data_IF_552785719906
#
_entry.id   IF_552785719906
#
_cell.length_a   1.000
_cell.length_b   1.000
_cell.length_c   1.000
_cell.angle_alpha   90.00
_cell.angle_beta   90.00
_cell.angle_gamma   90.00
#
_symmetry.space_group_name_H-M   'P 1'
#
loop_
_entity.id
_entity.type
_entity.pdbx_description
1 polymer ?
#
# COMPACT_ATOMS: atom_id res chain seq x y z
N UNK A 1 9.25 18.22 -5.53
CA UNK A 1 8.12 17.93 -5.11
C UNK A 1 6.79 17.47 -6.29
N UNK A 2 6.42 18.08 -6.99
CA UNK A 2 5.94 17.55 -8.20
C UNK A 2 5.83 16.23 -8.56
N UNK A 3 7.28 15.91 -8.75
CA UNK A 3 7.91 14.76 -9.75
C UNK A 3 8.39 13.89 -8.68
N UNK A 4 8.11 13.96 -7.47
CA UNK A 4 7.95 12.70 -6.60
C UNK A 4 6.51 11.79 -6.05
N UNK A 5 5.95 13.18 -6.74
CA UNK A 5 4.66 13.02 -6.24
C UNK A 5 4.10 12.27 -7.78
N UNK A 6 4.49 12.36 -8.59
CA UNK A 6 3.92 12.14 -10.30
C UNK A 6 4.57 10.29 -10.11
N UNK A 7 6.01 10.38 -9.98
CA UNK A 7 6.57 8.94 -9.55
C UNK A 7 6.02 8.03 -8.76
N UNK A 8 5.28 8.67 -7.37
CA UNK A 8 4.79 7.51 -6.63
C UNK A 8 3.08 7.86 -6.90
N UNK A 9 2.84 7.69 -8.46
CA UNK A 9 1.65 8.06 -9.23
C UNK A 9 1.60 7.01 -10.42
N UNK A 10 0.44 5.72 -10.20
CA UNK A 10 0.52 5.14 -11.62
C UNK A 10 -0.76 5.74 -12.13
N UNK A 11 -0.56 5.90 -13.17
CA UNK A 11 -1.52 5.96 -14.18
C UNK A 11 -2.10 4.63 -15.02
N UNK A 12 -3.11 4.41 -14.89
CA UNK A 12 -3.52 2.86 -15.36
C UNK A 12 -4.23 3.06 -16.75
N UNK A 13 -4.02 4.38 -17.64
CA UNK A 13 -4.49 4.59 -18.76
C UNK A 13 -3.45 5.07 -19.69
N UNK A 14 -2.15 5.49 -19.31
CA UNK A 14 -1.33 5.86 -20.41
C UNK A 14 -0.07 4.75 -20.15
N UNK A 15 0.57 4.93 -21.03
CA UNK A 15 2.00 3.98 -20.89
C UNK A 15 2.88 4.18 -19.77
N UNK A 16 3.68 3.33 -19.40
CA UNK A 16 4.01 3.16 -17.86
C UNK A 16 5.34 4.67 -18.72
N UNK A 17 4.99 5.60 -17.53
CA UNK A 17 5.85 7.11 -18.06
C UNK A 17 7.20 7.11 -16.71
N UNK A 18 7.18 5.90 -15.17
CA UNK A 18 8.11 6.53 -14.21
C UNK A 18 9.83 5.91 -14.87
N UNK A 19 10.26 7.01 -14.45
CA UNK A 19 11.87 6.66 -14.95
C UNK A 19 12.44 5.33 -13.52
N UNK A 20 13.61 4.51 -14.25
CA UNK A 20 14.03 3.36 -12.89
C UNK A 20 15.39 3.62 -13.49
N UNK A 21 15.74 2.77 -12.63
CA UNK A 21 17.75 2.58 -12.53
C UNK A 21 18.19 2.05 -13.77
N UNK A 22 19.00 1.79 -14.38
CA UNK A 22 19.66 1.38 -15.28
C UNK A 22 19.95 0.11 -15.34
N UNK A 23 20.32 -0.79 -16.13
CA UNK A 23 20.60 -2.27 -16.03
C UNK A 23 19.75 -2.99 -15.39
N UNK A 24 18.62 -2.89 -15.36
CA UNK A 24 17.30 -4.05 -15.40
C UNK A 24 17.23 -4.66 -16.30
N UNK A 25 17.15 -5.96 -16.23
CA UNK A 25 16.72 -7.29 -17.14
C UNK A 25 15.49 -6.87 -17.34
N UNK A 26 14.41 -6.54 -16.91
CA UNK A 26 13.10 -6.03 -17.61
C UNK A 26 12.78 -4.56 -16.89
N UNK A 27 12.19 -3.99 -17.84
CA UNK A 27 11.94 -2.58 -17.88
C UNK A 27 10.50 -2.69 -17.22
N UNK A 28 9.79 -1.81 -16.68
CA UNK A 28 8.19 -1.70 -16.29
C UNK A 28 7.63 -2.02 -17.26
N UNK A 29 7.60 -1.79 -18.37
CA UNK A 29 6.98 -1.88 -19.82
C UNK A 29 7.00 -3.40 -19.62
N UNK A 30 7.85 -4.03 -19.68
CA UNK A 30 7.78 -6.23 -20.26
C UNK A 30 7.13 -6.19 -18.69
N UNK A 31 6.85 -5.64 -17.83
CA UNK A 31 6.40 -6.05 -16.68
C UNK A 31 4.94 -5.69 -16.53
N UNK A 32 4.95 -4.35 -17.05
CA UNK A 32 3.17 -4.38 -17.41
C UNK A 32 2.67 -4.81 -18.55
N UNK A 33 3.32 -5.02 -19.38
CA UNK A 33 2.98 -5.84 -20.73
C UNK A 33 2.61 -7.59 -20.03
N UNK A 34 3.61 -8.41 -19.35
CA UNK A 34 3.27 -9.63 -18.70
C UNK A 34 2.03 -9.53 -17.96
N UNK A 35 1.77 -8.60 -16.34
CA UNK A 35 1.26 -8.44 -15.60
C UNK A 35 -0.61 -8.07 -16.76
N UNK A 36 -0.32 -7.69 -17.79
CA UNK A 36 -2.03 -7.78 -18.05
C UNK A 36 -2.39 -8.53 -19.03
N UNK A 37 -1.22 -9.16 -19.86
CA UNK A 37 -1.52 -9.98 -21.09
C UNK A 37 -1.20 -11.09 -20.66
N UNK A 38 -0.61 -11.64 -19.91
CA UNK A 38 0.08 -13.38 -19.67
C UNK A 38 -0.46 -13.63 -18.47
N UNK A 39 -1.61 -13.19 -17.59
CA UNK A 39 -1.58 -13.41 -16.55
C UNK A 39 -3.84 -13.76 -16.71
N UNK A 40 -4.50 -14.58 -16.12
CA UNK A 40 -6.02 -14.75 -16.17
C UNK A 40 -6.28 -13.55 -16.03
N UNK A 41 -5.86 -12.73 -14.93
CA UNK A 41 -6.85 -11.76 -14.54
C UNK A 41 -6.02 -10.47 -14.70
N UNK A 42 -5.27 -10.65 -15.61
CA UNK A 42 -4.80 -9.42 -16.03
C UNK A 42 -5.13 -7.78 -16.67
N UNK A 43 -6.00 -8.49 -17.22
CA UNK A 43 -7.25 -7.75 -18.08
C UNK A 43 -8.13 -6.52 -17.26
N UNK A 44 -7.90 -6.79 -15.64
CA UNK A 44 -8.42 -6.09 -15.16
C UNK A 44 -7.80 -5.15 -14.25
N UNK A 45 -6.43 -5.15 -14.65
CA UNK A 45 -5.48 -4.54 -13.85
C UNK A 45 -5.92 -2.82 -15.00
N UNK A 46 -6.37 -2.80 -16.19
CA UNK A 46 -6.57 -1.69 -17.18
C UNK A 46 -8.31 -1.75 -16.70
N UNK A 47 -9.06 -2.71 -16.90
CA UNK A 47 -10.75 -2.82 -17.14
C UNK A 47 -11.45 -3.23 -16.11
N UNK A 48 -11.54 -2.98 -14.95
CA UNK A 48 -12.08 -3.15 -13.90
C UNK A 48 -13.53 -2.31 -13.51
N UNK A 49 -14.67 -2.75 -12.80
CA UNK A 49 -15.17 -1.66 -12.32
C UNK A 49 -15.13 -0.68 -11.43
N UNK A 50 -14.35 -0.71 -11.13
CA UNK A 50 -13.82 0.55 -9.95
C UNK A 50 -13.31 1.89 -11.06
N UNK A 51 -12.36 1.54 -12.13
CA UNK A 51 -11.71 2.19 -13.09
C UNK A 51 -12.48 2.76 -13.86
N UNK A 52 -13.61 2.29 -14.70
CA UNK A 52 -14.74 2.07 -15.73
C UNK A 52 -15.41 2.93 -14.50
N UNK A 53 -15.58 3.13 -13.47
CA UNK A 53 -16.51 4.09 -12.51
C UNK A 53 -15.53 5.77 -12.41
N UNK A 54 -14.54 5.47 -12.21
CA UNK A 54 -14.07 6.99 -12.60
C UNK A 54 -14.20 7.06 -13.79
N UNK A 55 -13.77 6.63 -14.91
CA UNK A 55 -13.73 7.03 -16.31
C UNK A 55 -14.99 7.86 -16.73
N UNK A 56 -16.20 7.49 -16.34
CA UNK A 56 -17.75 7.45 -15.88
C UNK A 56 -17.73 8.82 -15.65
N UNK A 57 -17.36 9.67 -15.10
CA UNK A 57 -17.65 11.09 -14.46
C UNK A 57 -18.78 10.93 -14.16
N UNK A 58 -19.30 9.80 -13.44
CA UNK A 58 -20.93 9.80 -12.37
C UNK A 58 -20.70 9.82 -11.27
N UNK A 59 -22.09 9.97 -10.32
CA UNK A 59 -21.92 9.68 -8.99
C UNK A 59 -21.09 8.21 -8.72
N UNK A 60 -20.67 7.91 -7.36
CA UNK A 60 -19.71 6.87 -6.93
C UNK A 60 -20.71 6.57 -6.04
N UNK A 61 -20.75 5.66 -5.33
CA UNK A 61 -20.86 5.30 -3.80
C UNK A 61 -20.02 4.49 -3.39
N UNK A 62 -19.57 4.62 -1.90
CA UNK A 62 -17.95 4.10 -1.59
C UNK A 62 -18.72 3.74 -0.11
N UNK A 63 -18.26 2.42 0.17
CA UNK A 63 -18.14 2.03 1.86
C UNK A 63 -17.25 2.45 2.68
N UNK A 64 -17.37 3.01 3.47
CA UNK A 64 -16.57 3.02 4.82
C UNK A 64 -17.19 2.37 6.27
N UNK A 65 -16.18 1.65 6.81
CA UNK A 65 -16.70 1.52 8.25
C UNK A 65 -15.55 1.88 9.68
N UNK A 66 -16.69 2.48 10.31
CA UNK A 66 -16.07 3.07 11.52
C UNK A 66 -16.84 2.38 12.80
N UNK A 67 -16.04 2.02 13.62
CA UNK A 67 -16.11 2.09 14.80
C UNK A 67 -17.07 2.91 15.93
N UNK A 68 -16.84 4.27 15.54
CA UNK A 68 -17.33 5.06 16.34
C UNK A 68 -18.18 6.72 15.64
N UNK A 69 -19.64 6.14 15.25
CA UNK A 69 -20.17 6.48 14.67
C UNK A 69 -20.74 7.55 15.52
N UNK A 70 -20.80 7.80 16.90
CA UNK A 70 -20.89 8.58 17.60
C UNK A 70 -20.44 9.84 17.83
N UNK A 71 -19.23 9.18 17.83
CA UNK A 71 -18.06 10.97 17.83
C UNK A 71 -18.53 11.65 16.55
N UNK A 72 -18.25 10.84 15.16
CA UNK A 72 -18.68 11.09 14.21
C UNK A 72 -19.69 12.34 14.23
N UNK A 73 -21.44 12.06 14.55
CA UNK A 73 -22.61 12.16 14.70
C UNK A 73 -22.40 13.51 15.72
N UNK A 74 -21.45 13.25 17.16
CA UNK A 74 -20.89 14.71 17.50
C UNK A 74 -20.40 15.82 17.17
N UNK A 75 -19.03 15.47 16.72
CA UNK A 75 -17.97 16.84 16.03
C UNK A 75 -18.73 16.89 15.07
N UNK A 76 -19.62 16.21 13.86
CA UNK A 76 -20.04 16.92 12.63
C UNK A 76 -18.75 16.95 11.82
N UNK A 77 -17.52 15.80 12.37
CA UNK A 77 -16.33 15.89 11.37
C UNK A 77 -16.20 14.31 11.20
N UNK A 78 -15.61 14.28 9.51
CA UNK A 78 -14.80 13.04 9.20
C UNK A 78 -13.65 13.03 9.17
N UNK A 79 -12.53 12.50 9.91
CA UNK A 79 -11.76 12.56 10.01
C UNK A 79 -10.81 11.64 9.09
N UNK A 80 -9.33 11.84 8.26
CA UNK A 80 -9.03 10.79 7.42
C UNK A 80 -8.20 10.27 8.12
N UNK A 81 -7.62 9.07 7.46
CA UNK A 81 -6.32 8.08 8.02
C UNK A 81 -5.60 8.40 7.26
N UNK A 82 -4.13 8.14 8.15
CA UNK A 82 -2.97 7.60 7.16
C UNK A 82 -2.97 6.42 6.81
N UNK A 83 -2.18 5.71 5.71
CA UNK A 83 -2.10 4.69 5.60
C UNK A 83 -1.27 4.61 3.91
N UNK A 84 -2.22 3.54 3.49
CA UNK A 84 -1.87 2.84 1.92
C UNK A 84 -2.05 4.16 0.98
N UNK A 85 -3.31 5.08 1.39
CA UNK A 85 -3.96 6.13 0.36
C UNK A 85 -3.37 7.62 1.45
N UNK A 86 -2.13 7.76 2.35
CA UNK A 86 -1.41 8.92 2.45
C UNK A 86 -2.45 10.16 3.06
N UNK A 87 -3.50 9.99 3.63
CA UNK A 87 -4.78 11.12 4.25
C UNK A 87 -5.60 11.17 3.16
N UNK A 88 -6.02 10.05 2.72
CA UNK A 88 -7.76 9.56 2.02
C UNK A 88 -8.57 9.03 2.91
N UNK A 89 -10.08 9.25 3.25
CA UNK A 89 -10.85 8.66 4.04
C UNK A 89 -10.66 7.16 3.12
N UNK A 90 -10.45 6.48 3.76
CA UNK A 90 -10.48 4.80 3.26
C UNK A 90 -11.61 4.10 2.93
N UNK A 91 -12.21 3.47 1.79
CA UNK A 91 -12.77 3.24 1.48
C UNK A 91 -12.95 1.94 0.34
N UNK A 92 -14.06 1.60 -0.25
CA UNK A 92 -14.26 0.45 -0.69
C UNK A 92 -15.54 0.49 -1.78
N UNK A 93 -15.17 0.36 -3.56
CA UNK A 93 -16.23 0.55 -4.26
C UNK A 93 -17.67 -0.11 -3.57
N UNK A 94 -19.08 0.48 -4.08
CA UNK A 94 -20.26 0.04 -4.06
C UNK A 94 -20.54 0.67 -5.38
N UNK A 95 -21.23 -1.22 -5.87
CA UNK A 95 -22.00 -0.94 -7.33
C UNK A 95 -23.81 -0.60 -7.22
N UNK A 96 -24.57 0.21 -7.81
CA UNK A 96 -25.47 0.08 -8.08
C UNK A 96 -26.45 -0.83 -8.13
N UNK A 97 -27.07 -1.83 -7.74
CA UNK A 97 -28.01 -3.03 -8.19
C UNK A 97 -29.65 -2.81 -7.71
N UNK A 98 -30.55 -3.59 -8.17
CA UNK A 98 -31.95 -3.37 -8.38
C UNK A 98 -32.08 -3.79 -6.88
N UNK A 99 -31.56 -4.53 -6.25
CA UNK A 99 -31.78 -5.19 -4.90
C UNK A 99 -30.94 -4.20 -3.70
N UNK A 100 -30.19 -3.13 -4.31
CA UNK A 100 -29.20 -2.40 -3.30
C UNK A 100 -28.40 -2.02 -3.77
N UNK A 101 -27.11 -1.38 -3.24
CA UNK A 101 -26.02 -0.79 -2.99
C UNK A 101 -24.80 -2.48 -2.81
N UNK A 102 -24.26 -3.21 -3.77
CA UNK A 102 -23.47 -4.19 -3.66
C UNK A 102 -22.24 -3.35 -2.88
N UNK A 103 -21.54 -4.35 -2.03
CA UNK A 103 -20.40 -4.14 -1.95
C UNK A 103 -18.88 -4.89 -2.57
N UNK A 104 -18.31 -4.07 -3.14
CA UNK A 104 -16.92 -4.49 -3.68
C UNK A 104 -16.27 -5.61 -2.75
N UNK A 105 -15.74 -7.17 -3.16
CA UNK A 105 -15.41 -7.84 -2.43
C UNK A 105 -15.03 -7.59 -1.18
N UNK A 106 -13.58 -6.33 -1.36
CA UNK A 106 -12.94 -5.81 -0.25
C UNK A 106 -13.65 -5.54 1.10
N UNK A 107 -14.82 -4.82 0.38
CA UNK A 107 -15.79 -4.15 1.37
C UNK A 107 -16.57 -5.35 1.81
N UNK A 108 -16.77 -5.69 1.31
CA UNK A 108 -17.87 -7.47 1.94
C UNK A 108 -16.55 -7.60 3.02
N UNK A 109 -15.79 -8.43 2.75
CA UNK A 109 -14.64 -8.86 3.81
C UNK A 109 -14.50 -8.23 5.18
N UNK A 110 -14.47 -6.73 4.68
CA UNK A 110 -14.54 -6.03 5.88
C UNK A 110 -15.71 -5.87 6.70
N UNK A 111 -16.92 -5.94 5.96
CA UNK A 111 -18.16 -6.08 6.99
C UNK A 111 -18.03 -7.33 7.57
N UNK A 112 -17.83 -8.32 7.09
CA UNK A 112 -17.93 -9.63 7.86
C UNK A 112 -16.83 -9.79 9.00
N UNK A 113 -15.62 -9.05 8.58
CA UNK A 113 -14.38 -9.26 9.66
C UNK A 113 -14.47 -8.69 10.83
N UNK A 114 -15.03 -7.37 10.69
CA UNK A 114 -15.15 -6.43 12.03
C UNK A 114 -16.06 -5.91 11.88
N UNK A 115 -17.22 -6.98 12.68
CA UNK A 115 -18.24 -6.71 12.89
C UNK A 115 -19.01 -6.05 14.19
N UNK A 116 -18.15 -5.35 15.01
CA UNK A 116 -18.30 -4.21 16.23
C UNK A 116 -17.96 -2.57 14.48
N UNK A 117 -18.16 -2.99 13.62
CA UNK A 117 -18.30 -1.63 13.02
C UNK A 117 -19.66 -1.50 11.99
N UNK A 118 -19.62 0.46 12.05
CA UNK A 118 -20.83 0.50 11.65
C UNK A 118 -20.53 0.68 9.90
N UNK A 119 -20.94 0.30 8.66
CA UNK A 119 -21.24 0.99 7.57
C UNK A 119 -21.45 2.20 7.25
N UNK A 120 -20.75 3.25 6.56
CA UNK A 120 -21.38 4.41 5.76
C UNK A 120 -20.73 4.07 4.73
N UNK A 121 -22.20 4.68 3.94
CA UNK A 121 -22.24 5.13 2.78
C UNK A 121 -21.78 6.33 1.87
N UNK A 122 -20.64 6.83 1.21
CA UNK A 122 -20.62 8.03 0.59
C UNK A 122 -21.20 7.67 -1.12
N UNK A 123 -22.03 9.14 -0.90
CA UNK A 123 -21.91 9.57 -2.49
C UNK A 123 -21.03 10.22 -2.67
N UNK A 124 -20.30 10.38 -3.63
CA UNK A 124 -19.32 10.76 -4.27
C UNK A 124 -19.91 11.28 -6.19
N UNK A 125 -20.15 12.91 -6.01
CA UNK A 125 -20.22 13.12 -7.36
C UNK A 125 -19.34 14.11 -7.55
N UNK A 126 -18.58 13.71 -9.02
CA UNK A 126 -17.06 14.04 -9.33
C UNK A 126 -17.77 15.53 -10.30
N UNK A 127 -16.36 16.34 -10.41
CA UNK A 127 -16.91 17.30 -11.71
C UNK A 127 -16.79 16.98 -12.98
N UNK A 128 -16.65 15.80 -13.02
CA UNK A 128 -16.58 14.98 -14.35
C UNK A 128 -15.52 13.89 -14.61
N UNK A 129 -15.01 12.74 -15.77
CA UNK A 129 -14.30 11.77 -15.73
C UNK A 129 -12.91 11.86 -14.94
N UNK A 130 -12.56 10.96 -13.81
CA UNK A 130 -11.51 11.06 -13.38
C UNK A 130 -10.48 10.17 -14.18
N UNK A 131 -8.98 10.27 -14.51
CA UNK A 131 -8.29 10.04 -14.56
C UNK A 131 -7.84 8.66 -13.61
N UNK A 132 -7.78 7.27 -13.70
CA UNK A 132 -7.39 6.70 -13.26
C UNK A 132 -6.04 6.24 -12.74
N UNK A 133 -5.42 7.32 -11.88
CA UNK A 133 -4.34 7.66 -11.36
C UNK A 133 -3.59 6.83 -10.04
N UNK A 134 -3.39 6.29 -9.72
CA UNK A 134 -3.51 5.98 -8.28
C UNK A 134 -1.92 6.16 -7.52
N UNK A 135 -2.07 6.08 -5.93
CA UNK A 135 -1.03 6.32 -5.50
C UNK A 135 -0.31 4.96 -4.90
N UNK A 136 0.85 5.00 -5.31
CA UNK A 136 1.84 3.59 -5.01
C UNK A 136 2.62 3.96 -4.08
N UNK A 137 2.18 3.55 -2.83
CA UNK A 137 2.81 3.46 -1.53
C UNK A 137 4.31 3.35 -1.41
N UNK A 138 4.75 2.17 -2.45
CA UNK A 138 6.40 1.94 -2.38
C UNK A 138 7.15 2.33 -2.65
N UNK A 139 6.88 3.64 -3.42
CA UNK A 139 7.74 4.88 -4.16
C UNK A 139 7.54 5.95 -3.43
N UNK A 140 6.84 6.10 -2.18
CA UNK A 140 7.03 7.10 -1.22
C UNK A 140 7.85 7.39 -0.64
N UNK A 141 9.02 6.44 -0.61
CA UNK A 141 10.70 6.38 0.34
C UNK A 141 11.06 7.94 0.05
N UNK A 142 11.23 8.61 -1.16
CA UNK A 142 11.70 9.70 -1.72
C UNK A 142 11.08 10.66 -0.90
N UNK A 143 10.02 10.69 -0.80
CA UNK A 143 8.71 11.62 -0.20
C UNK A 143 9.25 12.00 1.58
N UNK A 144 9.34 10.09 2.11
CA UNK A 144 9.19 10.18 3.25
C UNK A 144 10.58 11.01 3.88
N UNK A 145 11.62 10.94 2.93
CA UNK A 145 12.93 11.31 3.46
C UNK A 145 13.32 12.74 3.37
N UNK A 146 12.83 12.95 2.40
CA UNK A 146 12.51 14.58 1.99
C UNK A 146 11.96 15.31 3.06
N UNK A 147 10.68 14.80 3.48
CA UNK A 147 9.65 15.23 4.86
C UNK A 147 11.08 14.99 6.23
N UNK A 148 11.41 13.61 6.17
CA UNK A 148 12.40 14.03 7.44
C UNK A 148 13.28 14.75 7.62
N UNK A 149 14.00 15.15 6.10
CA UNK A 149 15.33 16.06 6.46
C UNK A 149 14.63 17.39 6.51
N UNK A 150 13.72 18.40 6.03
CA UNK A 150 12.97 18.90 6.31
C UNK A 150 12.02 19.47 7.52
N UNK A 151 12.45 18.33 8.57
CA UNK A 151 11.42 18.37 9.73
C UNK A 151 12.25 17.50 10.86
N UNK A 152 13.89 17.26 10.27
CA UNK A 152 14.59 16.46 11.26
C UNK A 152 14.73 17.73 12.81
N UNK A 153 14.82 18.86 12.48
CA UNK A 153 14.31 19.63 13.99
C UNK A 153 14.33 19.72 14.71
N UNK A 154 13.59 19.07 14.51
CA UNK A 154 11.83 18.70 15.77
C UNK A 154 12.58 17.03 16.48
N UNK A 155 13.49 15.99 16.27
CA UNK A 155 14.16 15.49 16.83
C UNK A 155 14.96 16.27 17.54
N UNK A 156 15.60 15.69 18.84
CA UNK A 156 16.63 15.47 19.68
C UNK A 156 17.83 15.35 19.30
N UNK A 157 19.25 15.65 19.36
CA UNK A 157 20.32 15.29 18.87
C UNK A 157 20.49 13.63 18.97
N UNK A 158 19.81 13.16 20.53
CA UNK A 158 20.01 11.56 20.45
C UNK A 158 18.80 11.05 19.91
N UNK A 159 17.80 11.03 19.57
CA UNK A 159 17.32 10.51 19.11
C UNK A 159 17.28 10.73 17.30
N UNK A 160 17.81 11.56 16.64
CA UNK A 160 18.34 11.94 15.76
C UNK A 160 19.84 10.75 15.49
N UNK A 161 20.72 10.60 16.42
CA UNK A 161 22.14 9.56 16.71
C UNK A 161 21.30 8.15 16.53
N UNK A 162 20.20 8.08 17.45
CA UNK A 162 19.65 6.63 17.71
C UNK A 162 18.50 5.91 16.20
N UNK A 163 17.96 7.04 15.63
CA UNK A 163 18.01 6.87 14.46
C UNK A 163 18.97 6.59 13.11
N UNK A 164 19.78 7.01 13.15
CA UNK A 164 20.92 6.86 12.37
C UNK A 164 22.28 5.55 12.50
N UNK A 165 22.04 5.36 13.89
CA UNK A 165 22.77 3.70 14.47
C UNK A 165 21.58 2.68 13.86
N UNK A 166 20.38 3.00 14.58
CA UNK A 166 19.28 1.88 13.89
C UNK A 166 19.42 1.92 12.06
N UNK A 167 19.32 2.59 11.48
CA UNK A 167 18.71 2.76 10.36
C UNK A 167 20.67 2.09 9.86
N UNK A 168 21.44 2.64 9.77
CA UNK A 168 23.11 2.27 9.41
C UNK A 168 23.12 0.66 9.77
N UNK A 169 22.23 0.18 11.39
CA UNK A 169 22.97 -0.90 11.56
C UNK A 169 21.99 -2.32 10.62
N UNK A 170 20.52 -1.72 10.58
CA UNK A 170 19.89 -2.60 9.66
C UNK A 170 20.15 -2.79 8.24
N UNK A 171 20.82 -1.75 7.26
CA UNK A 171 21.30 -1.61 6.79
C UNK A 171 22.54 -2.68 6.24
N UNK A 172 23.21 -2.12 7.39
CA UNK A 172 24.26 -2.90 7.01
C UNK A 172 24.07 -4.56 7.58
N UNK A 173 23.43 -5.59 8.55
CA UNK A 173 22.66 -6.59 8.01
C UNK A 173 22.26 -6.83 7.19
N UNK A 174 21.00 -6.29 6.34
CA UNK A 174 20.50 -6.57 5.13
C UNK A 174 21.11 -6.27 4.10
N UNK A 175 22.40 -5.94 3.98
CA UNK A 175 23.25 -5.72 3.03
C UNK A 175 23.51 -6.78 1.57
N UNK A 176 23.86 -7.52 2.22
CA UNK A 176 24.14 -8.92 1.55
C UNK A 176 22.55 -9.41 0.52
N UNK A 177 21.58 -8.97 1.07
CA UNK A 177 20.38 -9.81 0.72
C UNK A 177 20.04 -8.37 -0.21
N UNK A 178 20.25 -7.09 0.30
CA UNK A 178 19.65 -5.92 -0.55
C UNK A 178 20.88 -5.95 -2.00
N UNK A 179 22.09 -6.77 -2.17
CA UNK A 179 23.10 -7.24 -2.63
C UNK A 179 22.18 -7.71 -4.39
N UNK A 180 21.92 -8.91 -3.18
CA UNK A 180 21.62 -10.10 -4.19
C UNK A 180 19.98 -9.78 -4.92
N UNK A 181 19.51 -9.14 -4.27
CA UNK A 181 17.99 -8.39 -4.95
C UNK A 181 18.63 -7.59 -6.14
N UNK A 182 19.65 -6.37 -6.43
CA UNK A 182 20.00 -5.53 -7.42
C UNK A 182 20.48 -6.62 -8.38
N UNK A 183 21.33 -7.86 -7.73
CA UNK A 183 22.07 -8.53 -8.92
C UNK A 183 20.88 -9.23 -9.29
N UNK A 184 19.80 -9.89 -9.22
CA UNK A 184 18.67 -10.51 -9.30
C UNK A 184 17.97 -9.50 -10.33
N UNK A 185 17.74 -8.14 -10.29
CA UNK A 185 16.71 -7.16 -10.70
C UNK A 185 17.86 -6.90 -12.23
N UNK A 186 18.93 -7.75 -12.19
CA UNK A 186 20.17 -6.92 -13.04
C UNK A 186 20.50 -8.07 -13.70
N UNK A 187 19.46 -9.61 -13.76
CA UNK A 187 19.57 -10.79 -14.69
C UNK A 187 20.31 -11.54 -14.67
N UNK A 188 20.97 -11.63 -13.10
CA UNK A 188 21.57 -12.71 -12.49
C UNK A 188 21.21 -13.95 -11.49
N UNK A 189 20.37 -14.49 -11.48
CA UNK A 189 19.49 -15.26 -10.87
C UNK A 189 20.10 -15.93 -10.04
N UNK A 190 19.67 -15.72 -8.40
CA UNK A 190 19.68 -16.90 -7.40
C UNK A 190 19.23 -18.05 -7.13
N UNK A 191 19.12 -18.92 -6.65
CA UNK A 191 17.71 -20.02 -6.60
C UNK A 191 17.16 -19.86 -5.57
N UNK A 192 15.62 -20.03 -5.90
CA UNK A 192 14.78 -19.53 -5.18
C UNK A 192 14.84 -20.26 -3.85
N UNK A 193 14.66 -21.10 -3.39
CA UNK A 193 15.32 -21.34 -2.07
C UNK A 193 15.94 -20.76 -1.15
N UNK A 194 16.79 -19.94 -1.76
CA UNK A 194 18.24 -19.23 -1.01
C UNK A 194 17.53 -18.35 -0.86
N UNK A 195 17.17 -17.46 -2.11
CA UNK A 195 16.41 -16.10 -2.07
C UNK A 195 15.83 -15.78 -1.28
N UNK A 196 14.87 -16.36 -0.81
CA UNK A 196 13.62 -16.44 -0.05
C UNK A 196 13.41 -16.23 1.22
N UNK A 197 14.53 -17.72 1.93
CA UNK A 197 15.39 -17.43 2.99
C UNK A 197 16.00 -16.44 3.32
N UNK A 198 16.79 -15.65 2.72
CA UNK A 198 17.70 -14.43 2.93
C UNK A 198 16.64 -12.95 3.08
N UNK A 199 15.79 -13.04 1.87
CA UNK A 199 14.52 -12.13 2.16
C UNK A 199 13.83 -12.15 3.71
N UNK A 200 13.64 -13.55 4.18
CA UNK A 200 12.71 -13.75 5.31
C UNK A 200 13.86 -13.37 6.63
N UNK A 201 15.05 -13.48 6.25
CA UNK A 201 15.57 -12.75 7.54
C UNK A 201 16.48 -11.45 7.47
N UNK A 202 16.02 -10.93 5.83
CA UNK A 202 16.24 -9.09 5.83
C UNK A 202 15.21 -8.52 6.59
N UNK A 203 14.02 -8.80 6.09
CA UNK A 203 12.56 -8.08 6.95
C UNK A 203 12.83 -7.98 8.68
N UNK A 204 13.44 -8.57 8.94
CA UNK A 204 13.89 -8.33 10.37
C UNK A 204 14.70 -6.99 10.56
N UNK A 205 15.72 -6.57 10.08
CA UNK A 205 16.31 -5.34 9.98
C UNK A 205 16.04 -4.46 8.86
N UNK A 206 15.44 -4.38 7.73
CA UNK A 206 14.60 -3.92 6.34
C UNK A 206 13.60 -4.01 6.31
N UNK A 207 12.34 -3.59 7.20
CA UNK A 207 11.25 -4.30 7.35
C UNK A 207 10.22 -3.79 6.30
N UNK A 208 10.82 -2.80 5.33
CA UNK A 208 10.16 -2.46 4.28
C UNK A 208 10.04 -3.56 3.22
N UNK A 209 10.83 -4.84 3.03
CA UNK A 209 10.93 -6.06 2.47
C UNK A 209 9.60 -6.42 2.94
N UNK A 210 9.10 -6.39 3.62
CA UNK A 210 7.46 -7.43 4.04
C UNK A 210 6.51 -6.55 3.59
N UNK A 211 6.69 -5.37 3.26
CA UNK A 211 4.94 -4.59 2.64
C UNK A 211 5.72 -5.23 1.01
N UNK A 212 7.02 -4.99 0.26
CA UNK A 212 7.07 -5.68 -0.90
C UNK A 212 6.88 -7.52 -1.32
N UNK A 213 7.29 -8.09 -0.21
CA UNK A 213 7.29 -9.15 -0.10
C UNK A 213 5.33 -9.72 0.07
N UNK A 214 4.69 -8.82 0.78
CA UNK A 214 3.40 -9.00 1.07
C UNK A 214 2.70 -8.43 -1.08
N UNK A 215 3.07 -7.28 -1.02
CA UNK A 215 2.25 -6.77 -2.23
C UNK A 215 2.91 -7.84 -3.45
N UNK A 216 3.64 -8.81 -4.01
CA UNK A 216 4.30 -9.34 -4.92
C UNK A 216 3.41 -10.31 -4.76
N UNK A 217 3.47 -11.15 -3.67
CA UNK A 217 2.98 -12.35 -3.59
C UNK A 217 0.97 -11.82 -3.27
N UNK A 218 0.12 -10.69 -3.60
CA UNK A 218 -0.87 -10.45 -3.60
C UNK A 218 -1.05 -9.97 -4.79
N UNK A 219 -0.68 -9.87 -5.58
CA UNK A 219 -0.42 -9.61 -7.25
C UNK A 219 -0.36 -10.98 -7.77
N UNK A 220 0.58 -11.80 -7.64
CA UNK A 220 0.79 -12.99 -8.09
C UNK A 220 -0.86 -13.90 -7.65
N UNK A 221 -1.20 -13.94 -6.51
CA UNK A 221 -2.43 -14.50 -6.18
C UNK A 221 -3.84 -14.09 -6.92
N UNK A 222 -3.85 -12.68 -7.27
CA UNK A 222 -5.09 -11.89 -7.48
C UNK A 222 -5.10 -11.89 -9.13
N UNK A 223 -3.86 -12.47 -9.64
CA UNK A 223 -3.92 -12.11 -11.35
C UNK A 223 -3.79 -13.42 -11.86
N UNK A 224 -3.53 -14.52 -11.12
CA UNK A 224 -3.28 -15.94 -11.56
C UNK A 224 -4.44 -16.69 -10.81
N UNK A 225 -5.05 -16.45 -9.59
CA UNK A 225 -5.75 -17.81 -9.35
C UNK A 225 -7.40 -17.72 -10.45
N UNK A 226 -7.37 -18.95 -10.74
CA UNK A 226 -8.62 -19.34 -11.51
C UNK A 226 -9.85 -20.56 -10.39
N UNK A 227 -10.21 -19.72 -9.51
CA UNK A 227 -10.86 -20.42 -8.77
C UNK A 227 -12.67 -19.74 -9.73
N UNK A 228 -13.43 -20.87 -8.68
CA UNK A 228 -14.27 -20.48 -9.31
C UNK A 228 -14.97 -19.01 -8.71
N UNK A 229 -14.44 -18.80 -7.45
CA UNK A 229 -15.28 -17.60 -6.82
C UNK A 229 -13.88 -16.78 -7.42
N UNK A 230 -12.46 -16.95 -7.67
CA UNK A 230 -12.17 -15.27 -8.29
C UNK A 230 -12.70 -15.22 -9.67
N UNK A 231 -13.35 -15.95 -10.58
CA UNK A 231 -14.10 -15.54 -11.93
C UNK A 231 -15.06 -15.58 -11.43
N UNK A 232 -15.76 -15.52 -10.41
CA UNK A 232 -17.21 -14.81 -9.57
C UNK A 232 -16.79 -13.15 -9.97
N UNK A 233 -16.21 -12.95 -8.92
CA UNK A 233 -15.47 -11.74 -8.47
C UNK A 233 -15.57 -10.96 -9.78
N UNK A 234 -14.38 -11.49 -11.33
CA UNK A 234 -13.72 -11.26 -12.35
C UNK A 234 -14.88 -10.50 -13.32
N UNK A 235 -15.89 -11.86 -13.02
CA UNK A 235 -17.21 -11.19 -13.58
C UNK A 235 -17.85 -10.06 -13.00
N UNK A 236 -17.67 -9.74 -11.98
CA UNK A 236 -17.77 -8.47 -11.51
C UNK A 236 -17.08 -7.41 -12.25
N UNK A 237 -16.03 -7.32 -12.75
CA UNK A 237 -14.92 -6.60 -12.39
C UNK A 237 -14.17 -6.50 -11.31
N UNK A 238 -13.77 -7.22 -10.53
CA UNK A 238 -13.33 -7.19 -9.12
C UNK A 238 -12.10 -8.23 -9.00
N UNK A 239 -10.85 -7.59 -9.23
CA UNK A 239 -9.98 -8.80 -8.44
C UNK A 239 -10.78 -9.25 -7.13
N UNK A 240 -9.54 -10.91 -6.60
CA UNK A 240 -10.27 -11.18 -5.88
C UNK A 240 -9.25 -11.08 -4.19
N UNK A 241 -9.93 -9.99 -3.50
CA UNK A 241 -9.13 -9.66 -2.42
C UNK A 241 -9.03 -10.57 -1.14
N UNK A 242 -9.70 -11.46 -0.91
CA UNK A 242 -10.20 -12.68 -0.35
C UNK A 242 -8.41 -13.19 -0.06
N UNK A 243 -8.11 -14.01 -1.10
CA UNK A 243 -6.38 -14.08 -1.55
C UNK A 243 -5.57 -13.73 -0.45
N UNK A 244 -5.22 -12.23 -0.88
CA UNK A 244 -3.95 -11.83 -0.06
C UNK A 244 -4.53 -11.62 1.69
N UNK A 245 -6.32 -11.07 1.46
CA UNK A 245 -6.16 -11.61 3.34
C UNK A 245 -6.11 -12.94 3.82
N UNK A 246 -6.24 -13.94 3.28
CA UNK A 246 -6.12 -15.05 3.63
C UNK A 246 -4.65 -15.75 3.94
N UNK A 247 -3.61 -14.97 2.94
CA UNK A 247 -2.19 -15.03 2.76
C UNK A 247 -1.59 -13.97 4.01
N UNK A 248 -2.32 -12.78 4.26
CA UNK A 248 -2.19 -12.42 5.72
C UNK A 248 -2.14 -12.77 7.07
N UNK A 249 -3.00 -13.29 6.87
CA UNK A 249 -3.93 -14.17 8.27
C UNK A 249 -3.06 -14.74 8.61
N UNK A 250 -2.51 -16.10 7.20
CA UNK A 250 -2.00 -17.42 7.90
C UNK A 250 -0.84 -17.33 7.81
N UNK A 251 0.13 -15.99 7.72
CA UNK A 251 1.46 -15.78 7.57
C UNK A 251 2.03 -14.98 8.75
N UNK A 252 1.14 -14.32 9.64
CA UNK A 252 1.38 -13.44 10.53
C UNK A 252 0.47 -13.61 11.66
N UNK A 253 0.40 -14.21 12.80
CA UNK A 253 -0.21 -14.19 13.93
C UNK A 253 -0.73 -12.94 14.65
N UNK A 254 -1.82 -12.47 14.75
CA UNK A 254 -2.20 -10.89 15.38
C UNK A 254 -2.29 -10.05 14.38
N UNK A 255 -2.34 -10.52 12.88
CA UNK A 255 -2.48 -9.49 11.65
C UNK A 255 -4.10 -8.94 12.03
N UNK A 256 -5.55 -9.49 12.68
CA UNK A 256 -6.44 -8.89 12.86
C UNK A 256 -6.81 -8.01 13.85
N UNK A 257 -5.64 -8.11 14.60
CA UNK A 257 -5.81 -6.86 16.03
C UNK A 257 -4.68 -5.69 15.30
N UNK A 258 -3.24 -5.88 14.31
CA UNK A 258 -2.58 -4.71 14.07
C UNK A 258 -1.80 -5.37 12.46
N UNK A 259 -2.66 -5.00 11.44
CA UNK A 259 -2.26 -5.11 9.74
C UNK A 259 -1.02 -4.22 9.99
N UNK A 260 0.25 -5.22 10.42
CA UNK A 260 1.21 -5.00 10.47
C UNK A 260 2.85 -6.15 9.10
N UNK A 261 2.23 -5.21 7.79
CA UNK A 261 3.47 -5.46 7.05
C UNK A 261 4.95 -5.75 7.19
N UNK A 262 5.52 -5.35 7.97
CA UNK A 262 6.92 -5.45 8.50
C UNK A 262 7.03 -6.71 9.35
N UNK A 263 6.21 -7.52 9.78
CA UNK A 263 6.18 -8.89 10.49
C UNK A 263 5.76 -10.04 9.50
N UNK A 264 5.65 -9.52 8.08
CA UNK A 264 5.68 -10.51 7.19
C UNK A 264 6.90 -10.95 5.96
N UNK A 265 7.27 -12.32 6.82
CA UNK A 265 8.55 -13.01 6.64
C UNK A 265 8.48 -14.36 6.27
N UNK A 266 7.52 -14.95 5.99
CA UNK A 266 7.53 -16.37 5.48
C UNK A 266 8.99 -17.03 4.45
N UNK A 267 9.07 -18.24 5.23
CA UNK A 267 10.44 -18.67 4.29
C UNK A 267 9.95 -19.37 3.64
N UNK A 268 11.33 -20.19 2.81
CA UNK A 268 10.43 -20.73 1.14
C UNK A 268 9.36 -21.71 1.74
N UNK A 269 10.10 -23.19 2.42
CA UNK A 269 8.72 -23.88 3.01
C UNK A 269 7.39 -23.35 3.45
N UNK A 270 7.41 -22.34 3.92
CA UNK A 270 5.94 -21.81 4.64
C UNK A 270 5.43 -20.81 3.56
N UNK A 271 6.43 -20.52 2.88
CA UNK A 271 5.66 -19.80 1.45
C UNK A 271 5.02 -20.67 0.79
N UNK A 272 5.74 -22.03 0.49
CA UNK A 272 5.22 -22.76 -0.53
C UNK A 272 3.92 -23.98 -0.04
N UNK A 273 3.71 -23.64 1.41
CA UNK A 273 2.67 -24.02 2.68
C UNK A 273 1.40 -23.55 2.22
N UNK A 274 1.82 -22.02 2.33
CA UNK A 274 1.02 -21.11 2.57
C UNK A 274 0.38 -21.12 0.48
N UNK A 275 0.89 -20.73 -0.03
CA UNK A 275 0.03 -20.94 -1.50
C UNK A 275 -0.54 -22.28 -1.89
N UNK A 276 0.10 -22.95 -1.42
CA UNK A 276 -0.77 -24.68 -1.43
C UNK A 276 -2.48 -24.62 -0.44
N UNK A 277 -1.65 -23.78 0.08
CA UNK A 277 -2.97 -24.08 1.33
C UNK A 277 -4.28 -22.71 0.86
N UNK A 278 -4.11 -21.80 -0.30
CA UNK A 278 -4.82 -21.12 -1.13
C UNK A 278 -5.88 -21.47 -2.08
N UNK A 279 -4.18 -22.22 -3.26
CA UNK A 279 -5.00 -22.76 -4.50
C UNK A 279 -3.28 -23.39 -5.09
N UNK A 280 -3.32 -24.78 -4.67
CA UNK A 280 -1.99 -25.37 -5.04
C UNK A 280 -1.46 -25.52 -6.12
N UNK A 281 -2.58 -25.51 -7.29
CA UNK A 281 -1.54 -25.18 -8.65
C UNK A 281 -0.49 -23.99 -8.89
N UNK A 282 -1.06 -22.91 -8.06
CA UNK A 282 0.03 -21.71 -8.35
C UNK A 282 1.00 -21.86 -7.14
N UNK A 283 1.36 -23.00 -6.40
CA UNK A 283 2.55 -23.57 -5.64
C UNK A 283 3.62 -23.09 -6.69
N UNK A 284 4.10 -24.33 -7.43
CA UNK A 284 4.73 -24.58 -7.86
C UNK A 284 5.62 -23.38 -8.71
N UNK A 285 5.19 -22.17 -9.30
CA UNK A 285 5.45 -21.19 -9.94
C UNK A 285 5.88 -19.96 -9.19
N UNK A 286 5.30 -19.93 -7.67
CA UNK A 286 4.90 -18.94 -6.40
C UNK A 286 6.39 -18.10 -6.28
N UNK A 287 7.45 -18.90 -6.12
CA UNK A 287 9.09 -18.62 -5.12
C UNK A 287 9.91 -18.24 -6.41
N UNK A 288 9.55 -18.43 -7.94
CA UNK A 288 10.12 -17.90 -8.77
C UNK A 288 9.87 -16.70 -9.04
N UNK A 289 8.31 -16.78 -9.45
CA UNK A 289 7.42 -14.87 -9.20
C UNK A 289 8.24 -14.09 -8.16
N UNK A 290 8.28 -14.47 -7.49
CA UNK A 290 8.46 -13.69 -6.11
C UNK A 290 10.24 -13.08 -6.04
N UNK A 291 11.09 -13.82 -6.10
CA UNK A 291 12.41 -13.56 -6.53
C UNK A 291 12.81 -12.53 -7.72
N UNK A 292 12.22 -12.82 -8.98
CA UNK A 292 12.01 -11.88 -10.19
C UNK A 292 11.21 -10.69 -9.87
N UNK A 293 10.01 -10.99 -9.26
CA UNK A 293 9.08 -9.70 -9.32
C UNK A 293 9.80 -8.54 -7.93
N UNK A 294 10.37 -8.99 -6.84
CA UNK A 294 10.57 -8.72 -5.96
C UNK A 294 11.57 -7.79 -6.36
N UNK A 295 12.73 -8.43 -7.11
CA UNK A 295 13.91 -7.98 -7.23
C UNK A 295 13.91 -6.71 -8.31
N UNK A 296 12.74 -6.63 -9.06
CA UNK A 296 12.51 -5.79 -10.01
C UNK A 296 12.19 -4.63 -9.06
N UNK A 297 10.66 -4.77 -8.42
CA UNK A 297 10.54 -3.74 -7.54
C UNK A 297 10.77 -2.76 -6.56
N UNK A 298 12.04 -3.69 -5.61
CA UNK A 298 12.97 -3.27 -4.77
C UNK A 298 14.06 -1.97 -5.50
N UNK A 299 14.88 -2.89 -6.59
CA UNK A 299 15.69 -1.77 -6.81
C UNK A 299 14.78 -0.32 -7.50
N UNK A 300 13.60 -0.48 -8.22
CA UNK A 300 12.83 0.48 -8.64
C UNK A 300 12.52 1.35 -7.61
N UNK A 301 11.81 0.67 -6.35
CA UNK A 301 11.32 1.47 -5.39
C UNK A 301 12.59 2.16 -4.12
N UNK A 302 13.93 1.44 -4.50
CA UNK A 302 14.91 1.55 -3.44
C UNK A 302 15.53 2.74 -4.44
N UNK A 303 16.21 2.65 -5.22
CA UNK A 303 17.38 3.42 -5.81
C UNK A 303 16.64 4.79 -6.32
N UNK A 304 18.05 5.44 -6.30
CA UNK A 304 17.65 7.03 -7.18
C UNK A 304 17.43 6.23 -8.49
N UNK A 305 16.41 6.95 -9.61
CA UNK A 305 16.70 6.70 -10.87
C UNK A 305 17.34 6.59 -11.91
N UNK A 306 18.48 7.46 -11.59
CA UNK A 306 20.05 7.99 -11.75
C UNK A 306 21.18 6.51 -11.73
N UNK A 307 20.64 5.63 -10.75
CA UNK A 307 21.46 4.68 -10.88
C UNK A 307 21.56 3.72 -11.24
N UNK A 308 22.69 3.11 -11.83
CA UNK A 308 23.05 1.20 -12.50
C UNK A 308 22.77 0.43 -11.21
N UNK A 309 21.56 -0.19 -11.37
CA UNK A 309 21.32 -1.26 -10.26
C UNK A 309 22.53 -2.36 -10.47
N UNK A 310 22.69 -2.55 -11.54
CA UNK A 310 24.25 -3.85 -11.61
C UNK A 310 25.84 -3.28 -10.89
N UNK A 311 25.43 -1.63 -10.35
CA UNK A 311 27.25 -1.16 -9.79
C UNK A 311 26.91 -1.13 -8.55
N UNK A 312 25.43 -0.66 -8.41
CA UNK A 312 25.16 -0.25 -6.45
C UNK A 312 25.37 -1.62 -6.01
N UNK A 313 26.23 -1.12 -4.39
CA UNK A 313 26.19 -2.56 -3.20
C UNK A 313 25.75 -1.23 -2.03
N UNK A 314 25.20 -2.15 -1.40
CA UNK A 314 25.07 -1.56 0.29
C UNK A 314 25.80 -2.01 1.27
N UNK A 315 26.95 -2.89 0.75
CA UNK A 315 28.20 -3.16 1.71
C UNK A 315 29.44 -2.07 1.97
N UNK A 316 29.59 -1.43 3.33
CA UNK A 316 30.91 -0.74 3.59
C UNK A 316 30.18 0.72 3.40
N UNK A 317 28.73 0.99 2.89
CA UNK A 317 27.83 1.94 2.64
C UNK A 317 27.74 2.87 4.06
N UNK A 318 28.22 3.78 4.14
CA UNK A 318 27.10 5.16 4.95
C UNK A 318 26.12 5.67 4.39
N UNK A 319 25.46 6.65 5.12
CA UNK A 319 24.44 7.02 5.32
C UNK A 319 23.88 8.12 4.43
N UNK A 320 25.23 8.77 4.15
CA UNK A 320 25.44 9.58 2.79
C UNK A 320 25.00 8.76 1.34
N UNK A 321 26.20 7.95 1.39
CA UNK A 321 26.25 7.47 -0.17
C UNK A 321 24.90 6.87 -0.09
N UNK A 322 24.57 6.16 0.73
CA UNK A 322 22.77 5.11 0.80
C UNK A 322 22.24 6.87 0.69
N UNK A 323 21.87 7.54 1.19
CA UNK A 323 20.63 8.59 0.77
C UNK A 323 20.94 9.15 -1.01
N UNK A 324 22.07 9.19 -1.29
CA UNK A 324 21.99 9.40 -2.92
C UNK A 324 21.88 8.10 -4.01
N UNK A 325 22.54 7.26 -3.35
CA UNK A 325 22.20 6.05 -4.02
C UNK A 325 20.92 5.11 -3.78
N UNK A 326 20.22 5.55 -2.68
CA UNK A 326 19.15 4.48 -2.33
C UNK A 326 17.80 5.93 -1.45
N UNK A 327 17.67 6.77 -1.86
CA UNK A 327 16.75 7.81 -1.12
C UNK A 327 15.68 7.30 -0.85
N UNK A 328 15.19 6.30 -1.76
CA UNK A 328 13.89 5.59 -1.70
C UNK A 328 13.62 4.64 -0.58
N UNK A 329 15.04 3.26 -0.40
CA UNK A 329 14.93 3.02 0.55
C UNK A 329 15.50 3.35 2.08
N UNK A 330 16.21 4.56 2.54
CA UNK A 330 16.66 5.01 3.18
C UNK A 330 15.57 5.77 3.71
N UNK A 331 14.73 6.41 2.93
CA UNK A 331 13.01 7.34 3.60
C UNK A 331 12.15 6.21 4.12
N UNK A 332 12.03 5.08 3.55
CA UNK A 332 10.78 3.87 4.09
C UNK A 332 11.84 3.90 5.22
N UNK A 333 13.10 3.22 5.97
CA UNK A 333 13.37 2.71 6.57
C UNK A 333 12.93 3.76 7.71
N UNK A 334 13.30 5.37 7.83
CA UNK A 334 13.35 6.23 8.14
C UNK A 334 12.20 6.33 8.69
N UNK A 335 10.96 6.49 8.11
CA UNK A 335 9.40 6.63 8.11
C UNK A 335 9.33 5.86 9.41
N UNK A 336 9.67 4.52 8.74
CA UNK A 336 9.01 3.24 9.91
C UNK A 336 9.88 3.37 11.50
N UNK A 337 11.16 3.76 11.32
CA UNK A 337 11.43 3.98 12.83
C UNK A 337 11.00 4.80 13.27
N UNK A 338 10.97 6.30 12.65
CA UNK A 338 10.19 7.39 13.41
C UNK A 338 9.12 6.85 14.32
N UNK A 339 8.25 6.21 13.61
CA UNK A 339 6.65 5.63 13.95
C UNK A 339 6.74 4.82 15.58
N UNK A 340 7.95 4.74 15.47
CA UNK A 340 8.26 3.90 16.92
C UNK A 340 8.99 4.24 17.60
N UNK A 341 9.46 5.39 17.65
CA UNK A 341 10.43 6.17 18.64
C UNK A 341 9.01 7.03 19.74
N UNK A 342 9.32 7.30 21.05
CA UNK A 342 8.57 7.37 22.17
C UNK A 342 7.78 8.63 22.08
N UNK A 343 8.60 9.74 21.27
CA UNK A 343 8.09 10.56 20.66
C UNK A 343 7.02 10.75 19.62
N UNK A 344 7.11 9.79 18.91
CA UNK A 344 6.17 10.09 17.71
C UNK A 344 4.67 10.47 17.91
N UNK A 345 4.09 10.17 18.85
CA UNK A 345 2.39 10.54 18.95
C UNK A 345 2.42 12.31 19.07
N UNK A 346 3.60 12.86 19.57
CA UNK A 346 3.76 14.65 19.79
C UNK A 346 4.33 14.59 17.98
N UNK A 347 4.94 14.37 17.09
CA UNK A 347 5.81 14.44 16.12
C UNK A 347 4.72 13.80 15.05
N UNK A 348 3.79 13.03 15.48
CA UNK A 348 3.07 12.27 14.14
C UNK A 348 2.51 13.44 13.36
N UNK A 349 2.45 14.86 13.52
CA UNK A 349 1.44 15.69 12.67
C UNK A 349 3.01 16.15 12.48
N UNK A 350 3.69 16.42 12.25
CA UNK A 350 4.70 16.63 11.53
C UNK A 350 5.29 16.10 10.40
N UNK A 351 5.28 14.07 10.43
CA UNK A 351 5.32 13.88 8.98
C UNK A 351 4.44 13.91 8.62
N UNK A 352 3.25 13.05 9.31
CA UNK A 352 2.42 12.65 8.71
C UNK A 352 1.45 13.38 7.85
N UNK A 353 1.47 14.71 8.69
CA UNK A 353 0.19 15.60 8.00
C UNK A 353 1.70 16.97 6.94
N UNK A 354 2.26 16.61 6.99
CA UNK A 354 3.35 17.23 6.03
C UNK A 354 3.05 16.53 5.05
N UNK A 355 3.12 14.96 4.75
CA UNK A 355 2.91 14.60 3.58
C UNK A 355 1.76 14.15 2.94
N UNK A 356 0.56 14.09 3.71
CA UNK A 356 -1.12 14.32 3.40
C UNK A 356 -1.24 15.38 2.87
N UNK A 357 -0.89 16.84 3.23
CA UNK A 357 -0.56 18.57 2.67
C UNK A 357 -0.36 18.20 1.24
N UNK A 358 0.63 17.67 1.38
CA UNK A 358 1.83 17.75 -0.55
C UNK A 358 0.89 16.77 -1.27
N UNK A 359 0.21 15.73 -0.72
CA UNK A 359 -0.49 14.79 -1.59
C UNK A 359 -1.81 15.63 -2.20
N UNK A 360 -2.50 16.12 -1.03
CA UNK A 360 -3.69 16.67 -1.36
C UNK A 360 -3.37 18.09 -2.46
N UNK A 361 -2.07 18.41 -2.30
CA UNK A 361 -2.15 19.74 -3.07
C UNK A 361 -1.70 19.21 -4.44
N UNK A 362 -1.22 17.75 -4.27
CA UNK A 362 -1.26 16.99 -6.08
C UNK A 362 -2.37 16.99 -6.52
N UNK A 363 -3.26 16.16 -5.53
CA UNK A 363 -4.49 15.84 -5.76
C UNK A 363 -5.17 16.89 -6.85
N UNK A 364 -5.67 17.90 -5.73
CA UNK A 364 -5.98 19.58 -6.10
C UNK A 364 -5.28 19.53 -7.81
N UNK A 365 -4.40 19.44 -8.10
CA UNK A 365 -3.65 20.12 -9.23
C UNK A 365 -3.90 19.04 -10.41
N UNK A 366 -4.19 17.43 -10.40
CA UNK A 366 -4.37 16.62 -10.95
C UNK A 366 -5.98 16.08 -11.13
N UNK A 367 -6.86 16.67 -10.52
CA UNK A 367 -8.38 16.13 -10.36
C UNK A 367 -8.61 15.40 -10.29
N UNK A 368 -7.97 14.65 -9.03
CA UNK A 368 -8.12 13.49 -8.23
C UNK A 368 -9.49 13.64 -7.22
N UNK A 369 -10.69 13.79 -6.92
CA UNK A 369 -11.46 13.57 -5.64
C UNK A 369 -11.08 11.98 -5.36
N UNK A 370 -11.10 11.11 -6.03
CA UNK A 370 -11.00 9.67 -5.18
C UNK A 370 -9.52 9.17 -5.27
N UNK A 371 -8.86 8.75 -4.66
CA UNK A 371 -7.38 8.88 -5.12
C UNK A 371 -7.54 6.68 -4.60
N UNK A 372 -6.61 6.37 -4.98
CA UNK A 372 -6.84 4.48 -5.20
C UNK A 372 -5.75 4.25 -4.67
N UNK A 373 -5.26 2.48 -4.43
CA UNK A 373 -3.84 2.00 -4.10
C UNK A 373 -3.70 1.93 -5.89
N UNK A 374 -2.31 2.56 -5.67
CA UNK A 374 -1.83 2.67 -7.39
C UNK A 374 -0.62 1.27 -7.47
N UNK A 375 -0.92 -0.06 -6.40
CA UNK A 375 0.00 -0.69 -7.26
C UNK A 375 -1.09 -1.73 -7.51
N UNK A 376 -2.00 -1.81 -7.44
CA UNK A 376 -2.91 -2.89 -7.99
C UNK A 376 -4.46 -2.27 -7.59
N UNK A 377 -5.26 -2.34 -8.71
CA UNK A 377 -6.87 -1.43 -8.70
C UNK A 377 -7.42 -2.54 -8.11
N UNK A 378 -7.12 -2.74 -6.63
CA UNK A 378 -7.60 -3.80 -6.05
C UNK A 378 -8.85 -3.00 -4.81
N UNK A 379 -9.44 -2.51 -5.59
CA UNK A 379 -10.56 -1.52 -4.80
C UNK A 379 -10.33 -0.73 -3.68
N UNK A 380 -9.28 -0.77 -3.12
CA UNK A 380 -8.92 0.33 -2.00
C UNK A 380 -8.53 1.59 -2.57
N UNK A 381 -9.85 2.58 -2.14
CA UNK A 381 -10.00 3.80 -2.58
C UNK A 381 -10.29 4.50 -1.21
N UNK A 382 -10.39 6.04 -1.35
CA UNK A 382 -10.06 6.75 -0.57
C UNK A 382 -11.49 8.00 -1.31
N UNK A 383 -11.28 8.69 -0.19
CA UNK A 383 -12.16 10.84 -0.55
C UNK A 383 -11.10 11.30 -0.21
N UNK A 384 -10.40 12.08 -0.98
CA UNK A 384 -9.74 13.07 -0.40
C UNK A 384 -10.53 14.43 0.11
N UNK A 385 -10.24 14.70 1.10
CA UNK A 385 -11.12 15.49 2.14
C UNK A 385 -11.25 17.22 1.56
N UNK A 386 -10.16 17.51 0.55
CA UNK A 386 -10.56 18.94 0.60
C UNK A 386 -10.20 19.26 -1.27
N UNK A 387 -11.05 18.30 -1.67
CA UNK A 387 -10.94 18.15 -3.18
C UNK A 387 -12.24 19.57 -3.84
N UNK A 388 -12.21 20.83 -3.82
CA UNK A 388 -13.35 21.98 -3.72
C UNK A 388 -14.57 21.37 -4.94
N UNK A 389 -14.23 20.49 -5.87
CA UNK A 389 -14.91 20.25 -7.33
C UNK A 389 -15.96 19.34 -6.86
N UNK A 390 -15.84 18.17 -6.15
CA UNK A 390 -16.29 17.08 -5.64
C UNK A 390 -17.38 17.38 -4.74
N UNK A 391 -18.93 16.92 -4.48
CA UNK A 391 -19.64 16.94 -3.66
C UNK A 391 -19.57 15.94 -2.97
N UNK A 392 -19.68 15.47 -1.37
CA UNK A 392 -19.89 14.15 -1.10
C UNK A 392 -20.98 14.59 -0.24
N UNK A 393 -21.72 13.58 0.05
CA UNK A 393 -22.79 12.80 1.00
C UNK A 393 -22.87 11.81 1.59
N UNK A 394 -22.77 11.90 3.21
CA UNK A 394 -22.54 10.65 3.86
C UNK A 394 -24.25 10.52 4.51
N UNK A 395 -24.09 8.93 4.76
CA UNK A 395 -24.93 8.08 5.12
C UNK A 395 -24.74 6.97 6.13
N UNK A 396 -25.74 6.83 7.19
CA UNK A 396 -25.40 5.46 7.62
C UNK A 396 -25.46 4.52 7.17
N UNK A 397 -25.95 3.07 6.60
CA UNK A 397 -26.47 2.21 6.17
C UNK A 397 -26.71 0.59 7.17
N UNK A 398 -27.93 -0.14 6.56
CA UNK A 398 -27.67 -1.33 6.79
C UNK A 398 -27.72 -2.11 5.66
N UNK A 399 -26.98 -3.48 6.77
CA UNK A 399 -26.90 -4.53 5.46
C UNK A 399 -28.20 -5.83 5.41
N UNK A 400 -28.05 -5.78 4.32
CA UNK A 400 -29.72 -7.07 4.47
C UNK A 400 -29.24 -8.81 4.31
N UNK A 401 -29.61 -9.22 4.27
CA UNK A 401 -29.40 -10.87 4.16
C UNK A 401 -28.33 -11.10 3.21
N UNK A 402 -28.80 -10.57 1.98
CA UNK A 402 -28.02 -10.79 0.96
C UNK A 402 -26.31 -10.06 1.17
N UNK A 403 -26.13 -9.03 1.61
CA UNK A 403 -25.46 -8.31 2.17
C UNK A 403 -25.40 -7.37 1.52
N UNK A 404 -26.09 -6.81 0.60
CA UNK A 404 -26.35 -5.33 0.08
C UNK A 404 -26.90 -4.17 1.34
N UNK A 405 -26.18 -2.91 0.77
CA UNK A 405 -26.18 -2.02 1.65
C UNK A 405 -27.07 -1.08 1.34
N UNK A 406 -27.90 -0.63 2.08
CA UNK A 406 -29.31 -0.22 1.91
C UNK A 406 -28.42 1.61 3.16
N UNK A 407 -28.67 2.93 2.50
CA UNK A 407 -28.85 4.09 3.14
C UNK A 407 -29.89 4.21 3.92
N UNK A 408 -29.83 4.97 5.11
CA UNK A 408 -30.63 4.48 6.49
C UNK A 408 -30.96 6.34 6.55
N UNK A 409 -29.76 6.52 7.14
CA UNK A 409 -29.71 8.43 7.83
C UNK A 409 -28.75 9.35 7.19
N UNK A 410 -29.25 10.25 6.55
CA UNK A 410 -27.68 10.90 6.32
C UNK A 410 -27.73 11.89 7.32
N UNK A 411 -25.30 11.40 7.32
CA UNK A 411 -25.11 12.50 8.49
C UNK A 411 -24.46 13.97 7.50
N UNK A 412 -24.68 14.59 8.85
CA UNK A 412 -24.49 15.63 7.85
C UNK A 412 -22.98 15.97 8.69
N UNK A 413 -22.04 15.76 8.65
CA UNK A 413 -20.68 15.96 8.46
C UNK A 413 -19.47 16.49 7.36
N UNK A 414 -18.67 17.02 7.49
CA UNK A 414 -18.01 17.83 7.09
C UNK A 414 -16.61 17.22 6.94
N UNK A 415 -16.20 16.46 5.65
CA UNK A 415 -15.10 16.53 5.47
C UNK A 415 -13.74 17.64 5.62
N UNK A 416 -13.10 17.07 6.57
CA UNK A 416 -12.10 17.85 7.58
C UNK A 416 -10.68 17.37 6.90
N UNK A 417 -9.67 17.94 6.37
CA UNK A 417 -7.98 17.89 6.30
C UNK A 417 -7.58 17.89 7.76
N UNK A 418 -8.17 16.81 8.63
CA UNK A 418 -7.73 16.20 9.97
C UNK A 418 -7.34 14.88 9.65
N UNK A 419 -6.19 14.40 10.17
CA UNK A 419 -6.03 12.93 10.55
C UNK A 419 -7.00 12.35 11.82
N UNK A 420 -7.08 11.49 11.50
CA UNK A 420 -7.28 10.57 12.87
C UNK A 420 -6.12 10.29 13.66
N UNK A 421 -6.27 10.52 14.97
CA UNK A 421 -5.00 9.63 15.83
C UNK A 421 -4.75 8.39 15.28
N UNK A 422 -3.40 8.13 15.38
CA UNK A 422 -3.04 7.03 14.93
C UNK A 422 -1.88 6.25 16.00
N UNK A 423 -2.16 4.95 16.44
CA UNK A 423 -1.76 4.32 17.23
C UNK A 423 -1.04 2.92 16.69
N UNK A 424 0.23 3.08 16.70
CA UNK A 424 0.59 1.37 16.37
C UNK A 424 1.25 1.31 18.28
N UNK A 425 1.29 0.42 18.44
CA UNK A 425 1.54 -0.71 19.24
C UNK A 425 3.20 -0.81 19.39
N UNK A 426 4.28 -0.93 20.73
CA UNK A 426 5.17 -1.18 20.64
C UNK A 426 5.68 -2.07 20.10
N UNK A 427 7.13 -1.43 19.05
CA UNK A 427 7.43 -3.01 18.83
C UNK A 427 8.54 -3.86 20.39
N UNK A 428 8.40 -5.55 19.46
CA UNK A 428 8.95 -6.54 20.73
C UNK A 428 10.00 -6.35 21.26
N UNK A 429 10.90 -5.35 20.29
CA UNK A 429 12.25 -4.60 20.93
C UNK A 429 11.86 -3.71 22.10
N UNK A 430 11.42 -2.74 22.17
CA UNK A 430 11.08 -2.45 23.26
C UNK A 430 10.39 -2.48 24.70
N UNK A 431 9.95 -3.86 24.24
CA UNK A 431 9.35 -4.91 25.76
C UNK A 431 11.15 -5.67 26.22
N UNK A 432 11.77 -6.11 25.15
CA UNK A 432 13.02 -6.80 26.14
C UNK A 432 13.58 -5.91 26.89
N UNK A 433 13.81 -4.21 26.34
CA UNK A 433 14.28 -3.54 26.88
C UNK A 433 14.46 -2.72 28.16
N UNK A 434 13.01 -2.99 28.18
CA UNK A 434 12.04 -2.33 29.66
C UNK A 434 11.50 -3.70 30.65
N UNK A 435 12.27 -4.88 30.25
CA UNK A 435 12.49 -5.46 31.21
C UNK A 435 14.04 -6.27 31.70
N UNK A 436 14.81 -4.88 31.32
CA UNK A 436 16.50 -4.97 31.57
C UNK A 436 16.79 -3.84 32.55
#
# INVERSE_FOLDING_TARGET
>A
MRDEWEHAHTDYTMPVQRRTPASLAESESDWRHYLERSTPNGWLIRNNAMTEALLSGQRMYLLHTTRDINAIRTSRQLHVSTGCLVGALYCSPLTSQREGLRPHNLGAYLMQTKPSTKPLVFEVVPDGPIRPKGVDYLHLGAIHLRIYLRYQSFLAPAENDQLDRTVLAGLRAAAPFLDVALRNAAGHATPTPEFIDQLSAAVAHVPFLGYLYFEVLSEYLMLHSVTPETKTYAQAGELNNWLYKRLAFAAVDGMDQLFDLARFRPRHDRLVQLIEGIEPDLSPAAAEYVRRRLSHLFARTALHPSQDAASVTFQGADLSAIQEAAPGLLGQMIFREIRYMSRYRQLYHCFEKAKALEAWDYWNKEGIPTPFNGILPKGEIGIHPVYPRASVRAWTAERDEKGYLHPVEEIQAAFTPHLASWWAPPRQREMQNATE
#
